data_IF_526692743467
#
_entry.id   IF_526692743467
#
_cell.length_a   1.000
_cell.length_b   1.000
_cell.length_c   1.000
_cell.angle_alpha   90.00
_cell.angle_beta   90.00
_cell.angle_gamma   90.00
#
_symmetry.space_group_name_H-M   'P 1'
#
loop_
_entity.id
_entity.type
_entity.pdbx_description
1 polymer ?
#
# COMPACT_ATOMS: atom_id res chain seq x y z
N UNK A 1 -0.79 7.04 9.58
CA UNK A 1 -0.71 7.59 8.33
C UNK A 1 -1.20 8.73 7.64
N UNK A 2 -0.26 9.28 7.30
CA UNK A 2 -0.18 10.31 6.43
C UNK A 2 0.32 9.88 5.03
N UNK A 3 1.43 9.08 5.02
CA UNK A 3 2.25 8.67 4.31
C UNK A 3 2.35 7.85 3.70
N UNK A 4 1.63 7.02 3.42
CA UNK A 4 1.56 5.78 2.59
C UNK A 4 -0.15 4.86 2.87
N UNK A 5 -0.50 3.98 1.89
CA UNK A 5 -1.51 3.26 2.20
C UNK A 5 -1.40 2.05 1.42
N UNK A 6 -2.50 1.40 2.65
CA UNK A 6 -2.67 -0.41 2.45
C UNK A 6 -3.57 -1.12 1.37
N UNK A 7 -3.67 -2.05 0.65
CA UNK A 7 -4.84 -2.31 -0.11
C UNK A 7 -4.72 -3.63 -0.50
N UNK A 8 -5.85 -4.24 0.19
CA UNK A 8 -6.19 -5.53 -0.12
C UNK A 8 -7.68 -5.80 -1.32
N UNK A 9 -7.08 -6.26 -2.43
CA UNK A 9 -7.99 -6.58 -3.01
C UNK A 9 -8.11 -8.01 -3.66
N UNK A 10 -8.95 -8.76 -5.20
CA UNK A 10 -8.92 -9.70 -5.52
C UNK A 10 -7.73 -9.22 -6.78
N UNK A 11 -6.71 -10.26 -7.16
CA UNK A 11 -6.10 -9.50 -8.30
C UNK A 11 -6.57 -10.92 -9.90
N UNK A 12 -6.69 -10.05 -11.15
CA UNK A 12 -7.49 -10.54 -11.88
C UNK A 12 -6.19 -11.32 -12.73
N UNK A 13 -6.25 -12.95 -12.75
CA UNK A 13 -4.58 -13.89 -12.79
C UNK A 13 -4.15 -13.44 -14.59
N UNK A 14 -4.68 -12.28 -15.12
CA UNK A 14 -4.37 -11.73 -16.65
C UNK A 14 -3.72 -10.90 -16.63
N UNK A 15 -3.72 -10.28 -15.26
CA UNK A 15 -2.87 -8.87 -15.44
C UNK A 15 -1.99 -8.72 -14.01
N UNK A 16 -0.71 -8.34 -14.36
CA UNK A 16 0.05 -8.07 -13.56
C UNK A 16 0.06 -7.13 -12.34
N UNK A 17 0.53 -7.90 -11.33
CA UNK A 17 0.59 -6.81 -10.05
C UNK A 17 1.40 -5.35 -10.35
N UNK A 18 2.02 -4.95 -11.05
CA UNK A 18 3.04 -4.27 -11.46
C UNK A 18 2.13 -3.59 -12.65
N UNK A 19 1.41 -3.92 -13.60
CA UNK A 19 0.42 -2.93 -14.29
C UNK A 19 -1.16 -2.40 -13.99
N UNK A 20 -1.77 -3.08 -12.58
CA UNK A 20 -2.54 -2.68 -11.46
C UNK A 20 -2.19 -1.61 -10.73
N UNK A 21 -0.64 -1.66 -10.63
CA UNK A 21 -0.37 -0.48 -9.26
C UNK A 21 0.18 0.67 -10.26
N UNK A 22 0.93 0.54 -11.34
CA UNK A 22 1.13 1.48 -12.34
C UNK A 22 -0.43 2.69 -12.59
N UNK A 23 -1.44 1.60 -13.22
CA UNK A 23 -2.16 2.14 -13.46
C UNK A 23 -3.17 3.21 -11.95
N UNK A 24 -3.13 2.76 -10.93
CA UNK A 24 -3.73 3.38 -9.83
C UNK A 24 -3.19 4.36 -9.14
N UNK A 25 -1.35 4.12 -9.27
CA UNK A 25 -0.58 5.33 -8.93
C UNK A 25 -0.88 6.87 -9.81
N UNK A 26 -0.54 5.96 -11.23
CA UNK A 26 -0.98 7.32 -12.35
C UNK A 26 -2.36 8.03 -12.33
N UNK A 27 -2.90 6.87 -12.15
CA UNK A 27 -5.00 7.78 -12.39
C UNK A 27 -4.83 8.64 -11.30
N UNK A 28 -4.09 8.10 -9.98
CA UNK A 28 -4.87 9.00 -8.76
C UNK A 28 -3.61 10.52 -8.53
N UNK A 29 -2.56 9.80 -9.39
CA UNK A 29 -1.71 11.33 -9.18
C UNK A 29 -1.87 12.14 -10.30
N UNK A 30 -2.34 11.92 -11.54
CA UNK A 30 -3.31 13.11 -12.19
C UNK A 30 -4.49 13.40 -11.59
N UNK A 31 -5.54 12.68 -11.12
CA UNK A 31 -6.58 13.04 -10.31
C UNK A 31 -6.53 13.95 -9.59
N UNK A 32 -5.31 13.69 -8.55
CA UNK A 32 -5.05 14.35 -7.73
C UNK A 32 -4.77 16.00 -7.70
N UNK A 33 -3.62 15.61 -8.91
CA UNK A 33 -3.04 16.95 -9.40
C UNK A 33 -3.82 18.17 -10.20
N UNK A 34 -4.63 17.31 -10.99
CA UNK A 34 -5.17 17.81 -12.06
C UNK A 34 -6.93 18.67 -11.21
N UNK A 35 -7.23 18.43 -10.26
CA UNK A 35 -8.37 18.69 -9.70
C UNK A 35 -7.48 19.71 -8.15
N UNK A 36 -6.19 20.29 -7.99
CA UNK A 36 -5.36 20.59 -6.97
C UNK A 36 -6.55 20.26 -5.98
N UNK A 37 -6.48 19.21 -5.41
CA UNK A 37 -6.77 18.70 -4.26
C UNK A 37 -5.92 18.88 -2.63
N UNK A 38 -4.57 19.45 -3.24
CA UNK A 38 -3.19 19.49 -2.40
C UNK A 38 -2.51 20.71 -3.18
N UNK A 39 -1.63 22.00 -2.46
CA UNK A 39 -1.32 22.79 -2.91
C UNK A 39 -0.40 22.64 -3.38
N UNK A 40 0.70 21.07 -2.96
CA UNK A 40 2.16 20.77 -3.63
C UNK A 40 1.38 19.69 -4.78
N UNK A 41 2.65 19.62 -5.36
CA UNK A 41 2.58 18.33 -6.81
C UNK A 41 2.51 16.86 -5.72
N UNK A 42 1.83 16.28 -6.19
CA UNK A 42 1.32 15.12 -5.79
C UNK A 42 1.80 13.97 -6.44
N UNK A 43 3.19 13.25 -5.74
CA UNK A 43 3.82 12.09 -6.38
C UNK A 43 3.76 10.90 -5.53
N UNK A 44 3.44 9.77 -6.14
CA UNK A 44 3.66 8.55 -5.11
C UNK A 44 5.35 8.14 -5.43
N UNK A 45 6.12 7.42 -4.11
CA UNK A 45 7.12 6.91 -4.03
C UNK A 45 7.40 5.90 -5.58
N UNK A 46 8.92 5.63 -5.79
CA UNK A 46 9.02 5.37 -6.78
C UNK A 46 8.51 3.54 -7.19
N UNK A 47 8.97 2.61 -5.79
CA UNK A 47 8.81 1.37 -5.37
C UNK A 47 7.00 1.26 -4.95
N UNK A 48 6.86 -0.21 -4.95
CA UNK A 48 5.82 -0.77 -4.10
C UNK A 48 5.88 -1.99 -3.39
N UNK A 49 5.36 -2.44 -2.20
CA UNK A 49 5.21 -3.69 -1.47
C UNK A 49 3.93 -4.61 -2.16
N UNK A 50 4.28 -5.82 -2.89
CA UNK A 50 2.83 -6.98 -2.56
C UNK A 50 3.15 -8.45 -2.05
N UNK A 51 2.24 -8.71 -1.57
CA UNK A 51 2.10 -9.77 -0.86
C UNK A 51 1.08 -10.34 -1.00
N UNK A 52 1.05 -12.18 -1.64
CA UNK A 52 0.02 -13.07 -1.67
C UNK A 52 -0.90 -13.23 -0.37
N UNK A 53 -2.03 -13.18 -0.46
CA UNK A 53 -2.87 -13.81 0.86
C UNK A 53 -3.47 -14.69 0.43
N UNK A 54 -3.17 -15.79 1.53
CA UNK A 54 -4.40 -17.05 1.31
C UNK A 54 -5.77 -16.44 2.01
N UNK A 55 -6.80 -17.08 1.71
CA UNK A 55 -8.10 -17.13 1.81
C UNK A 55 -8.09 -17.47 3.53
N UNK A 56 -7.76 -18.15 4.23
CA UNK A 56 -7.46 -18.37 5.43
C UNK A 56 -7.23 -17.54 6.11
N UNK A 57 -6.38 -16.46 5.80
CA UNK A 57 -5.57 -15.15 5.91
C UNK A 57 -6.24 -14.44 5.42
N UNK A 58 -7.60 -14.07 5.22
CA UNK A 58 -8.21 -12.98 4.80
C UNK A 58 -8.83 -12.15 5.94
N UNK A 59 -9.96 -12.70 6.80
CA UNK A 59 -10.04 -11.93 8.14
C UNK A 59 -9.14 -11.26 9.02
N UNK A 60 -8.04 -11.96 8.71
CA UNK A 60 -6.35 -11.62 9.77
C UNK A 60 -6.05 -10.35 8.86
N UNK A 61 -5.59 -10.02 7.84
CA UNK A 61 -5.63 -8.97 6.90
C UNK A 61 -6.14 -8.12 6.99
N UNK A 62 -7.54 -8.02 6.51
CA UNK A 62 -8.39 -7.19 6.51
C UNK A 62 -8.78 -6.56 7.76
N UNK A 63 -8.68 -7.22 8.94
CA UNK A 63 -8.52 -6.56 10.08
C UNK A 63 -7.25 -5.67 10.93
N UNK A 64 -5.96 -6.19 10.10
CA UNK A 64 -5.07 -5.00 10.11
C UNK A 64 -4.90 -3.80 9.02
N UNK A 65 -5.25 -4.21 7.99
CA UNK A 65 -5.57 -3.16 7.35
C UNK A 65 -6.30 -1.76 7.92
N UNK A 66 -7.63 -2.53 8.33
CA UNK A 66 -8.86 -1.55 9.07
C UNK A 66 -8.27 -0.75 10.29
N UNK A 67 -7.86 -1.64 10.99
CA UNK A 67 -6.71 -0.94 12.17
C UNK A 67 -5.40 -0.16 12.00
N UNK A 68 -5.05 0.01 10.81
CA UNK A 68 -3.72 1.13 10.50
C UNK A 68 -3.51 2.55 11.15
N UNK A 69 -5.20 2.95 11.15
CA UNK A 69 -5.06 4.31 11.59
C UNK A 69 -4.83 4.00 13.33
N UNK A 70 -4.99 3.52 13.77
CA UNK A 70 -4.69 3.30 15.25
C UNK A 70 -3.32 2.72 15.16
N UNK A 71 -2.70 1.79 14.54
CA UNK A 71 -1.37 0.95 14.63
C UNK A 71 -0.51 2.28 14.06
N UNK A 72 -0.53 3.77 13.47
CA UNK A 72 0.12 4.10 13.24
C UNK A 72 0.15 5.58 14.34
N UNK A 73 -0.23 5.34 14.94
CA UNK A 73 -0.40 6.58 16.40
C UNK A 73 0.74 5.95 17.09
N UNK A 74 1.44 4.95 17.14
CA UNK A 74 2.80 3.79 17.36
C UNK A 74 3.58 4.22 16.88
N UNK A 75 3.80 3.69 15.68
CA UNK A 75 4.93 3.44 14.50
C UNK A 75 4.78 4.17 13.41
N UNK A 76 5.53 4.17 12.56
CA UNK A 76 5.77 4.99 11.88
C UNK A 76 5.83 3.83 10.67
N UNK A 77 5.75 4.44 8.98
CA UNK A 77 5.76 3.57 8.09
C UNK A 77 6.60 2.55 7.71
N UNK A 78 8.06 3.11 7.95
CA UNK A 78 9.28 2.85 8.10
C UNK A 78 9.82 1.49 8.84
N UNK A 79 9.28 1.66 10.19
CA UNK A 79 9.31 0.86 11.20
C UNK A 79 8.48 -0.60 11.05
N UNK A 80 7.23 0.10 9.94
CA UNK A 80 6.40 -1.38 9.57
C UNK A 80 7.11 -2.12 8.38
N UNK A 81 6.93 -1.15 7.09
CA UNK A 81 8.16 -1.98 6.45
C UNK A 81 9.28 -3.13 6.80
N UNK A 82 9.72 -2.18 7.61
CA UNK A 82 11.12 -3.01 8.26
C UNK A 82 10.91 -4.61 8.93
N UNK A 83 9.86 -4.37 9.79
CA UNK A 83 9.06 -5.55 10.49
C UNK A 83 8.62 -6.42 9.76
N UNK A 84 7.98 -6.03 8.46
CA UNK A 84 7.43 -6.84 7.61
C UNK A 84 8.48 -7.52 6.49
N UNK A 85 9.65 -7.06 6.62
CA UNK A 85 10.91 -7.30 5.90
C UNK A 85 11.12 -8.89 6.50
N UNK A 86 11.50 -8.25 7.92
CA UNK A 86 11.65 -9.10 9.28
C UNK A 86 11.37 -10.50 9.06
N UNK A 87 9.69 -10.31 9.19
CA UNK A 87 9.12 -11.23 8.92
C UNK A 87 9.11 -12.59 8.24
N UNK A 88 9.02 -11.89 7.31
CA UNK A 88 9.39 -12.75 5.67
C UNK A 88 10.46 -13.35 5.65
N UNK A 89 11.57 -12.96 6.15
CA UNK A 89 12.78 -13.39 5.87
C UNK A 89 13.02 -12.68 4.72
N UNK A 90 13.41 -11.29 4.21
CA UNK A 90 13.38 -11.01 3.26
C UNK A 90 14.92 -9.67 4.05
N UNK A 91 16.07 -9.71 3.58
CA UNK A 91 17.14 -8.98 4.02
C UNK A 91 17.34 -7.95 3.12
N UNK A 92 17.24 -6.42 4.02
CA UNK A 92 17.85 -4.85 3.51
C UNK A 92 19.32 -5.16 2.83
#
# INVERSE_FOLDING_TARGET
MPDHVHVLFLLNPQKSISDVIRQAKGVSSHCINGENLILEKFAWQKGYAAFAVSESQLDLVFNYIKKQKQHHLKKDGQQEFDEFVKLHGFEN
#
